data_IF_917940042984
#
_entry.id   IF_917940042984
#
_cell.length_a   1.000
_cell.length_b   1.000
_cell.length_c   1.000
_cell.angle_alpha   90.00
_cell.angle_beta   90.00
_cell.angle_gamma   90.00
#
_symmetry.space_group_name_H-M   'P 1'
#
loop_
_entity.id
_entity.type
_entity.pdbx_description
1 polymer ?
#
# COMPACT_ATOMS: atom_id res chain seq x y z
N UNK A 1 15.66 4.82 7.96
CA UNK A 1 14.46 4.26 7.66
C UNK A 1 14.34 4.52 6.10
N UNK A 2 14.80 5.10 5.25
CA UNK A 2 14.61 5.13 3.51
C UNK A 2 15.21 4.08 3.17
N UNK A 3 16.36 3.53 3.83
CA UNK A 3 17.28 1.92 3.42
C UNK A 3 16.02 1.07 3.08
N UNK A 4 15.34 1.39 4.12
CA UNK A 4 13.90 -0.37 3.76
C UNK A 4 12.84 -0.09 2.89
N UNK A 5 13.10 1.33 2.21
CA UNK A 5 11.77 1.40 0.95
C UNK A 5 13.22 1.77 -0.10
N UNK A 6 14.18 1.48 -0.08
CA UNK A 6 15.42 1.66 -1.14
C UNK A 6 14.64 0.33 -2.36
N UNK A 7 13.97 -0.92 -1.62
CA UNK A 7 14.41 -2.06 -2.41
C UNK A 7 12.28 -2.25 -2.43
N UNK A 8 12.53 -3.94 -3.27
CA UNK A 8 11.41 -4.89 -3.10
C UNK A 8 12.06 -5.97 -2.77
N UNK A 9 11.46 -6.88 -3.32
CA UNK A 9 11.48 -8.55 -2.98
C UNK A 9 12.40 -8.61 -4.10
N UNK A 10 13.06 -8.43 -4.89
CA UNK A 10 13.77 -8.99 -5.95
C UNK A 10 14.91 -8.64 -5.50
N UNK A 11 16.26 -9.32 -4.83
CA UNK A 11 17.56 -8.83 -4.44
C UNK A 11 18.34 -8.38 -5.65
N UNK A 12 18.39 -8.82 -6.89
CA UNK A 12 18.91 -8.13 -7.81
C UNK A 12 18.45 -6.70 -8.49
N UNK A 13 17.08 -6.31 -8.48
CA UNK A 13 16.83 -5.07 -8.61
C UNK A 13 17.50 -4.26 -7.95
N UNK A 14 18.44 -3.00 -8.63
CA UNK A 14 18.97 -2.39 -7.54
C UNK A 14 17.92 -1.10 -6.64
N UNK A 15 19.08 -0.77 -5.92
CA UNK A 15 18.43 0.34 -4.62
C UNK A 15 17.74 1.79 -5.60
N UNK A 16 16.93 2.26 -5.02
CA UNK A 16 15.97 3.18 -5.31
C UNK A 16 15.55 4.24 -4.34
N UNK A 17 15.96 5.45 -4.46
CA UNK A 17 15.93 6.83 -3.11
C UNK A 17 14.80 7.57 -3.47
N UNK A 18 13.73 7.04 -2.74
CA UNK A 18 12.83 8.54 -2.69
C UNK A 18 13.16 9.64 -1.81
N UNK A 19 12.96 10.97 -2.18
CA UNK A 19 13.56 12.04 -1.01
C UNK A 19 12.28 12.50 -0.16
N UNK A 20 11.30 12.27 -0.03
CA UNK A 20 10.43 11.88 0.98
C UNK A 20 9.70 10.18 1.25
N UNK A 21 9.06 9.79 2.32
CA UNK A 21 8.11 8.39 2.73
C UNK A 21 7.55 9.37 3.24
N UNK A 22 5.93 9.27 3.18
CA UNK A 22 4.88 9.45 3.50
C UNK A 22 4.08 8.24 4.16
N UNK A 23 3.45 8.40 5.16
CA UNK A 23 2.75 6.60 5.59
C UNK A 23 1.23 7.28 6.30
N UNK A 24 -0.17 7.52 5.14
CA UNK A 24 -1.34 8.42 5.33
C UNK A 24 -2.02 6.78 6.36
N UNK A 25 -2.84 7.31 6.87
CA UNK A 25 -3.93 6.43 8.07
C UNK A 25 -5.39 6.83 6.81
N UNK A 26 -5.45 7.71 6.42
CA UNK A 26 -6.69 7.97 5.91
C UNK A 26 -6.77 8.73 4.25
N UNK A 27 -7.80 8.33 3.64
CA UNK A 27 -8.42 8.97 2.20
C UNK A 27 -7.62 10.62 2.08
N UNK A 28 -8.54 11.03 3.02
CA UNK A 28 -8.38 12.51 3.17
C UNK A 28 -6.77 12.71 2.74
N UNK A 29 -5.94 12.31 3.79
CA UNK A 29 -4.36 12.41 3.59
C UNK A 29 -3.56 12.45 2.44
N UNK A 30 -3.89 10.80 2.04
CA UNK A 30 -3.45 10.59 0.90
C UNK A 30 -4.24 11.83 -0.89
N UNK A 31 -5.21 11.95 0.13
CA UNK A 31 -5.84 12.96 -1.27
C UNK A 31 -4.61 14.33 -1.08
N UNK A 32 -4.53 14.66 0.27
CA UNK A 32 -3.95 16.09 -0.02
C UNK A 32 -2.38 16.26 -0.49
N UNK A 33 -1.95 14.57 -0.23
CA UNK A 33 -0.63 14.31 -0.74
C UNK A 33 -0.53 14.45 -2.32
N UNK A 34 -1.93 13.74 -2.70
CA UNK A 34 -1.80 14.02 -3.98
C UNK A 34 -1.88 15.18 -4.71
N UNK A 35 -2.65 16.22 -4.17
CA UNK A 35 -2.83 17.91 -4.42
C UNK A 35 -1.43 18.36 -4.25
N UNK A 36 -1.04 18.18 -3.40
CA UNK A 36 0.27 18.88 -3.30
C UNK A 36 1.67 18.47 -4.38
N UNK A 37 1.67 16.87 -4.24
CA UNK A 37 2.27 16.74 -5.45
C UNK A 37 1.98 16.94 -7.25
N UNK A 38 0.59 16.94 -6.97
CA UNK A 38 0.66 17.72 -8.54
C UNK A 38 0.30 19.29 -8.51
N UNK A 39 0.40 19.74 -7.41
CA UNK A 39 0.78 21.35 -7.71
C UNK A 39 2.00 21.79 -7.85
N UNK A 40 3.18 20.89 -7.33
CA UNK A 40 4.66 20.92 -7.60
C UNK A 40 5.04 20.30 -8.17
N UNK A 41 4.70 19.15 -9.29
CA UNK A 41 4.66 18.25 -10.34
C UNK A 41 6.00 17.41 -9.66
N UNK A 42 5.41 16.65 -8.42
CA UNK A 42 6.43 15.84 -7.57
C UNK A 42 5.77 14.19 -7.95
N UNK A 43 6.85 13.33 -8.61
CA UNK A 43 6.33 12.56 -8.81
C UNK A 43 6.15 11.59 -7.72
N UNK A 44 4.88 10.57 -7.88
CA UNK A 44 4.69 9.75 -6.74
C UNK A 44 4.65 8.67 -7.00
N UNK A 45 4.89 7.72 -5.77
CA UNK A 45 4.91 5.95 -6.09
C UNK A 45 4.15 5.65 -4.72
N UNK A 46 3.11 4.68 -4.82
CA UNK A 46 2.54 4.04 -3.86
C UNK A 46 2.92 2.72 -3.82
N UNK A 47 2.93 2.41 -2.18
CA UNK A 47 4.02 1.07 -1.64
C UNK A 47 2.72 0.94 -0.89
N UNK A 48 2.48 -0.76 -0.77
CA UNK A 48 2.03 -1.48 0.20
C UNK A 48 3.09 -2.12 0.53
N UNK A 49 2.92 -3.86 0.61
CA UNK A 49 4.17 -4.71 1.15
C UNK A 49 5.32 -4.52 0.61
N UNK A 50 5.43 -3.97 -0.80
CA UNK A 50 7.10 -4.18 -1.42
C UNK A 50 7.08 -5.25 -2.14
N UNK A 51 6.28 -5.95 -2.54
CA UNK A 51 6.35 -7.34 -3.06
C UNK A 51 6.52 -7.17 -4.59
N UNK A 52 6.87 -6.55 -5.18
CA UNK A 52 7.06 -6.42 -6.96
C UNK A 52 8.21 -7.37 -7.26
N UNK A 53 8.24 -7.39 -8.82
CA UNK A 53 9.46 -7.71 -9.31
C UNK A 53 9.73 -6.70 -10.13
N UNK A 54 9.72 -5.97 -10.51
CA UNK A 54 9.69 -5.10 -12.10
C UNK A 54 10.10 -3.22 -11.20
N UNK A 55 10.43 -3.14 -10.05
CA UNK A 55 10.60 -1.46 -9.79
C UNK A 55 9.02 -1.10 -9.47
N UNK A 56 8.07 -1.42 -9.19
CA UNK A 56 6.76 -0.32 -8.80
C UNK A 56 6.26 0.23 -7.78
N UNK A 57 7.21 -0.24 -6.48
CA UNK A 57 6.78 0.19 -5.30
C UNK A 57 8.16 0.75 -4.56
N UNK A 58 9.15 1.30 -5.94
CA UNK A 58 9.94 1.81 -5.25
C UNK A 58 10.47 3.49 -6.47
N UNK A 59 10.93 4.31 -5.92
CA UNK A 59 10.97 5.55 -7.17
C UNK A 59 12.43 6.02 -6.36
N UNK A 60 13.36 6.69 -7.53
CA UNK A 60 14.59 6.95 -7.74
C UNK A 60 14.62 8.42 -6.96
N UNK A 61 13.38 9.72 -7.19
CA UNK A 61 13.07 11.05 -6.61
C UNK A 61 11.36 10.42 -5.96
N UNK A 62 11.08 12.01 -5.59
CA UNK A 62 9.67 12.41 -5.51
C UNK A 62 8.97 11.38 -4.22
N UNK A 63 7.74 11.17 -4.10
CA UNK A 63 7.21 10.89 -2.69
C UNK A 63 7.45 9.34 -2.55
N UNK A 64 7.13 8.85 -1.98
CA UNK A 64 6.84 6.97 -1.69
C UNK A 64 5.57 7.55 -1.02
N UNK A 65 4.65 7.01 -1.08
CA UNK A 65 3.13 6.64 -0.41
C UNK A 65 3.16 5.45 -0.04
N UNK A 66 3.67 5.80 1.74
CA UNK A 66 3.36 4.08 1.89
C UNK A 66 1.94 3.74 2.96
N UNK A 67 1.32 2.88 1.88
CA UNK A 67 -0.03 2.71 2.39
C UNK A 67 -0.44 1.93 3.32
N UNK A 68 0.54 1.13 4.10
CA UNK A 68 0.60 0.11 5.23
C UNK A 68 -0.26 0.40 6.33
N UNK A 69 -0.01 1.59 6.91
CA UNK A 69 -1.34 2.25 7.87
C UNK A 69 -2.62 2.19 7.46
N UNK A 70 -3.44 2.17 5.99
CA UNK A 70 -4.83 2.06 5.58
C UNK A 70 -4.87 -0.06 5.34
N UNK A 71 -4.85 -0.18 6.85
CA UNK A 71 -5.07 -1.45 6.99
C UNK A 71 -6.16 -2.33 7.35
N UNK A 72 -7.29 -1.47 7.60
CA UNK A 72 -8.84 -1.46 8.84
C UNK A 72 -9.39 -2.19 7.90
N UNK A 73 -10.45 -3.25 7.80
CA UNK A 73 -11.54 -3.73 7.83
C UNK A 73 -12.91 -2.43 7.65
N UNK A 74 -13.31 -2.08 6.20
CA UNK A 74 -14.35 -0.73 6.63
C UNK A 74 -15.61 -1.41 6.80
N UNK A 75 -16.03 -2.60 5.82
CA UNK A 75 -17.54 -3.30 5.78
C UNK A 75 -17.38 -4.43 5.84
N UNK A 76 -18.00 -5.46 6.02
CA UNK A 76 -18.05 -7.02 5.83
C UNK A 76 -19.32 -7.41 5.42
N UNK A 77 -19.92 -7.54 4.17
CA UNK A 77 -21.24 -8.03 4.25
C UNK A 77 -21.48 -8.95 3.52
N UNK A 78 -22.16 -10.14 4.19
CA UNK A 78 -21.99 -11.56 4.62
C UNK A 78 -22.92 -12.51 3.33
N UNK A 79 -24.02 -11.36 3.47
CA UNK A 79 -25.08 -11.43 2.60
C UNK A 79 -25.34 -11.28 0.77
N UNK A 80 -24.42 -9.87 0.75
CA UNK A 80 -23.58 -9.93 -0.33
C UNK A 80 -22.23 -10.40 -1.37
N UNK A 81 -22.05 -10.76 0.02
CA UNK A 81 -20.63 -11.76 -0.27
C UNK A 81 -19.62 -10.30 -0.98
N UNK A 82 -19.35 -9.69 0.02
CA UNK A 82 -18.07 -8.09 -0.23
C UNK A 82 -17.93 -8.03 0.75
N UNK A 83 -16.55 -7.55 0.99
CA UNK A 83 -15.68 -6.55 2.12
C UNK A 83 -14.99 -5.51 1.34
N UNK A 84 -15.20 -4.29 1.92
CA UNK A 84 -14.76 -3.30 1.95
C UNK A 84 -13.17 -2.80 2.95
N UNK A 85 -11.90 -2.80 2.37
CA UNK A 85 -10.99 -2.85 3.03
C UNK A 85 -9.94 -1.36 2.51
N UNK A 86 -9.23 -1.47 3.87
CA UNK A 86 -7.86 -0.35 3.55
C UNK A 86 -7.21 -1.00 2.24
N UNK A 87 -6.44 0.06 1.47
CA UNK A 87 -5.60 -0.63 0.59
C UNK A 87 -4.19 -0.80 0.72
N UNK A 88 -3.68 -1.12 2.30
CA UNK A 88 -2.50 -1.36 2.46
C UNK A 88 -2.77 -2.58 3.75
N UNK A 89 -4.33 -3.14 3.51
CA UNK A 89 -4.39 -4.34 4.45
C UNK A 89 -3.42 -5.82 3.65
N UNK A 90 -3.17 -6.30 4.87
CA UNK A 90 -2.22 -7.59 4.03
C UNK A 90 -2.96 -8.76 3.73
N UNK A 91 -2.60 -9.75 2.95
CA UNK A 91 -3.17 -10.77 2.56
C UNK A 91 -3.75 -11.69 3.88
N UNK A 92 -2.41 -11.74 4.11
CA UNK A 92 -2.61 -12.93 5.70
C UNK A 92 -3.59 -12.02 6.51
N UNK A 93 -3.64 -10.64 7.08
CA UNK A 93 -4.75 -9.91 7.85
C UNK A 93 -5.99 -10.47 7.75
N UNK A 94 -5.89 -10.23 6.21
CA UNK A 94 -7.81 -10.75 5.68
C UNK A 94 -7.77 -11.88 5.74
N UNK A 95 -7.25 -13.08 5.16
CA UNK A 95 -7.68 -14.27 5.27
C UNK A 95 -8.15 -14.36 6.85
N UNK A 96 -7.07 -13.93 7.34
CA UNK A 96 -7.00 -14.01 9.70
C UNK A 96 -8.23 -13.66 9.54
N UNK A 97 -9.03 -12.99 9.14
CA UNK A 97 -10.27 -12.36 9.49
C UNK A 97 -11.60 -12.81 8.84
N UNK A 98 -11.61 -13.26 7.75
CA UNK A 98 -12.72 -13.87 7.12
C UNK A 98 -12.61 -15.79 7.61
N UNK A 99 -11.57 -16.61 7.57
CA UNK A 99 -11.45 -17.49 8.04
C UNK A 99 -12.40 -17.98 9.67
N UNK A 100 -12.59 -17.37 10.31
CA UNK A 100 -13.26 -17.64 11.45
C UNK A 100 -14.92 -17.65 11.02
N UNK A 101 -15.14 -17.04 9.97
CA UNK A 101 -16.48 -16.61 9.31
C UNK A 101 -17.06 -17.66 8.34
N UNK A 102 -16.03 -18.70 7.84
CA UNK A 102 -16.38 -19.21 6.99
C UNK A 102 -16.29 -18.81 5.35
N UNK A 103 -15.81 -17.46 5.21
CA UNK A 103 -16.08 -16.74 4.26
C UNK A 103 -14.50 -16.99 4.05
N UNK A 104 -14.11 -16.43 2.41
CA UNK A 104 -12.43 -16.58 1.52
C UNK A 104 -13.26 -15.53 0.79
N UNK A 105 -11.69 -14.91 0.18
CA UNK A 105 -11.67 -14.34 -1.14
C UNK A 105 -11.33 -15.33 -2.20
N UNK A 106 -11.19 -16.39 -2.24
CA UNK A 106 -10.53 -17.21 -3.16
C UNK A 106 -9.50 -17.47 -4.08
N UNK A 107 -8.41 -16.40 -2.54
CA UNK A 107 -7.12 -16.44 -3.33
C UNK A 107 -6.66 -17.26 -2.47
N UNK A 108 -5.62 -17.99 -2.36
CA UNK A 108 -4.60 -18.58 -1.96
C UNK A 108 -3.19 -17.78 -1.78
#
# INVERSE_FOLDING_TARGET
MKAAYSRNVDPAFPDRWADIIVRPETTEEVSDIVKIANKYKIRMVPRGGGADLVGGSVTESGILIDLTRMNQVIEFNKDDYYIVVGAGITWGALISHLHPTGYTTGVI
#
